data_IF_923715012937
#
_entry.id   IF_923715012937
#
_cell.length_a   1.000
_cell.length_b   1.000
_cell.length_c   1.000
_cell.angle_alpha   90.00
_cell.angle_beta   90.00
_cell.angle_gamma   90.00
#
_symmetry.space_group_name_H-M   'P 1'
#
loop_
_entity.id
_entity.type
_entity.pdbx_description
1 polymer ?
#
# COMPACT_ATOMS: atom_id res chain seq x y z
N UNK A 1 -3.37 37.32 -57.85
CA UNK A 1 -2.58 37.46 -56.71
C UNK A 1 -4.00 36.32 -55.52
N UNK A 2 -3.10 35.14 -54.88
CA UNK A 2 -3.35 34.65 -54.17
C UNK A 2 -3.03 35.02 -52.60
N UNK A 3 -4.01 35.54 -52.13
CA UNK A 3 -3.49 36.09 -50.49
C UNK A 3 -3.39 34.53 -49.68
N UNK A 4 -2.53 34.64 -49.19
CA UNK A 4 -2.23 33.69 -48.11
C UNK A 4 -2.72 34.02 -46.72
N UNK A 5 -3.73 33.21 -46.30
CA UNK A 5 -3.86 33.72 -44.90
C UNK A 5 -2.85 33.19 -43.92
N UNK A 6 -2.70 34.17 -42.74
CA UNK A 6 -2.10 34.34 -41.61
C UNK A 6 -1.76 32.91 -40.79
N UNK A 7 -0.74 32.34 -40.67
CA UNK A 7 -0.51 31.24 -40.00
C UNK A 7 -1.22 30.91 -38.52
N UNK A 8 -2.09 30.43 -39.04
CA UNK A 8 -2.99 29.99 -37.33
C UNK A 8 -2.67 29.81 -36.66
N UNK A 9 -2.11 30.73 -35.84
CA UNK A 9 -1.65 30.28 -34.15
C UNK A 9 -2.21 29.26 -33.24
N UNK A 10 -2.38 28.68 -33.43
CA UNK A 10 -3.00 27.17 -32.83
C UNK A 10 -2.53 27.84 -30.79
N UNK A 11 -3.30 27.62 -29.98
CA UNK A 11 -2.88 28.02 -28.96
C UNK A 11 -2.86 26.56 -28.02
N UNK A 12 -1.71 26.43 -27.81
CA UNK A 12 -1.10 25.39 -26.81
C UNK A 12 -1.84 25.00 -25.83
N UNK A 13 -2.10 23.52 -25.38
CA UNK A 13 -3.14 23.12 -24.29
C UNK A 13 -1.64 23.87 -22.82
N UNK A 14 -2.52 23.97 -21.80
CA UNK A 14 -2.30 24.54 -20.07
C UNK A 14 -1.71 22.93 -19.83
N UNK A 15 -0.42 23.04 -19.81
CA UNK A 15 0.20 22.44 -18.90
C UNK A 15 0.04 21.65 -17.84
N UNK A 16 0.04 20.11 -17.35
CA UNK A 16 -0.25 19.46 -16.36
C UNK A 16 0.29 20.02 -15.02
N UNK A 17 -0.51 19.65 -14.06
CA UNK A 17 0.09 19.86 -12.93
C UNK A 17 1.99 18.96 -12.72
N UNK A 18 2.48 19.46 -11.84
CA UNK A 18 3.72 18.97 -11.31
C UNK A 18 3.74 17.55 -11.02
N UNK A 19 4.34 17.15 -11.74
CA UNK A 19 4.62 15.50 -11.74
C UNK A 19 5.88 15.71 -10.49
N UNK A 20 5.94 14.61 -9.24
CA UNK A 20 6.64 14.59 -7.93
C UNK A 20 7.96 13.50 -8.88
N UNK A 21 8.99 13.64 -8.09
CA UNK A 21 10.05 13.18 -9.44
C UNK A 21 10.43 11.47 -8.55
N UNK A 22 10.59 10.90 -9.18
CA UNK A 22 11.24 9.45 -9.22
C UNK A 22 12.69 9.93 -8.53
N UNK A 23 13.15 9.12 -7.34
CA UNK A 23 14.36 9.21 -6.81
C UNK A 23 15.15 7.64 -6.46
N UNK A 24 14.40 7.23 -5.61
CA UNK A 24 14.70 5.86 -4.65
C UNK A 24 13.41 4.55 -5.01
N UNK A 25 12.16 4.75 -5.63
CA UNK A 25 10.96 4.44 -5.51
C UNK A 25 10.37 4.63 -4.23
N UNK A 26 10.93 4.77 -2.90
CA UNK A 26 9.85 4.97 -2.09
C UNK A 26 8.77 5.89 -1.48
N UNK A 27 8.80 6.96 -2.01
CA UNK A 27 7.73 7.87 -2.05
C UNK A 27 6.61 7.90 -3.17
N UNK A 28 6.81 7.06 -4.24
CA UNK A 28 6.33 6.92 -5.47
C UNK A 28 7.00 5.62 -6.06
N UNK A 29 6.07 4.42 -6.33
CA UNK A 29 6.83 3.53 -7.19
C UNK A 29 7.12 4.10 -8.79
N UNK A 30 7.93 3.20 -9.37
CA UNK A 30 7.90 3.32 -10.40
C UNK A 30 7.12 3.58 -11.38
N UNK A 31 5.65 2.25 -11.13
CA UNK A 31 4.22 2.16 -12.13
C UNK A 31 3.68 3.33 -11.75
N UNK A 32 3.57 4.02 -10.56
CA UNK A 32 2.74 5.43 -10.22
C UNK A 32 3.71 6.70 -11.28
N UNK A 33 4.89 6.51 -11.25
CA UNK A 33 5.71 7.91 -11.88
C UNK A 33 5.00 7.83 -13.32
N UNK A 34 5.72 6.40 -13.92
CA UNK A 34 6.11 6.12 -15.29
C UNK A 34 4.49 6.35 -15.55
N UNK A 35 2.92 6.03 -15.10
CA UNK A 35 1.80 6.10 -15.67
C UNK A 35 1.86 8.13 -15.69
N UNK A 36 2.03 8.64 -14.83
CA UNK A 36 2.21 9.72 -14.64
C UNK A 36 3.12 10.30 -15.66
N UNK A 37 3.59 9.72 -16.11
CA UNK A 37 5.00 10.56 -17.61
C UNK A 37 3.88 10.16 -18.41
N UNK A 38 3.54 8.78 -18.97
CA UNK A 38 3.05 8.63 -20.62
C UNK A 38 1.58 9.48 -20.39
N UNK A 39 0.58 9.56 -19.23
CA UNK A 39 -0.51 10.15 -19.29
C UNK A 39 0.02 11.49 -19.59
N UNK A 40 0.78 12.26 -19.02
CA UNK A 40 1.09 13.57 -19.58
C UNK A 40 1.42 13.81 -20.73
N UNK A 41 2.74 12.64 -21.53
CA UNK A 41 3.10 13.13 -22.84
C UNK A 41 1.75 12.78 -23.62
N UNK A 42 0.70 12.27 -23.34
CA UNK A 42 -0.38 12.29 -23.97
C UNK A 42 -1.41 13.70 -24.06
N UNK A 43 -1.46 13.82 -22.91
CA UNK A 43 -2.35 15.23 -22.46
C UNK A 43 -1.92 16.54 -23.02
N UNK A 44 -0.60 16.45 -23.01
CA UNK A 44 0.30 17.75 -23.31
C UNK A 44 1.21 16.90 -24.72
N UNK A 45 0.88 16.47 -25.78
CA UNK A 45 1.89 15.74 -27.09
C UNK A 45 1.99 16.98 -27.83
N UNK A 46 0.87 18.38 -27.60
CA UNK A 46 1.50 19.74 -28.14
C UNK A 46 2.64 20.07 -27.70
N UNK A 47 3.05 19.97 -26.98
CA UNK A 47 4.52 20.26 -25.72
C UNK A 47 5.88 19.19 -26.09
N UNK A 48 5.09 18.30 -26.12
CA UNK A 48 6.04 17.13 -26.45
C UNK A 48 6.12 16.12 -27.53
N UNK A 49 6.35 17.01 -28.51
CA UNK A 49 6.44 17.04 -29.97
C UNK A 49 7.86 15.80 -30.50
N UNK A 50 8.53 16.24 -29.91
CA UNK A 50 10.01 15.17 -30.12
C UNK A 50 10.68 14.75 -29.28
N UNK A 51 10.83 13.20 -29.19
CA UNK A 51 11.28 12.53 -28.13
C UNK A 51 12.77 12.95 -27.52
N UNK A 52 13.46 14.26 -28.35
CA UNK A 52 13.89 15.41 -27.44
C UNK A 52 13.54 15.63 -26.14
N UNK A 53 12.09 16.27 -26.57
CA UNK A 53 11.85 17.10 -25.44
C UNK A 53 10.95 16.22 -24.38
N UNK A 54 10.53 15.02 -25.02
CA UNK A 54 9.90 13.68 -23.98
C UNK A 54 11.43 13.59 -23.02
N UNK A 55 12.58 12.92 -23.99
CA UNK A 55 13.93 12.67 -22.93
C UNK A 55 14.16 14.01 -22.01
N UNK A 56 13.39 15.13 -22.39
CA UNK A 56 13.94 15.82 -21.43
C UNK A 56 13.16 16.20 -20.14
N UNK A 57 11.81 15.72 -20.55
CA UNK A 57 10.92 15.83 -19.32
C UNK A 57 11.25 14.51 -18.22
N UNK A 58 11.56 13.33 -18.82
CA UNK A 58 12.06 12.03 -18.32
C UNK A 58 13.34 12.60 -17.07
N UNK A 59 14.18 13.09 -17.86
CA UNK A 59 15.64 13.55 -17.31
C UNK A 59 15.40 15.27 -15.75
N UNK A 60 14.21 15.61 -16.08
CA UNK A 60 13.33 16.86 -15.38
C UNK A 60 12.59 16.06 -14.35
N UNK A 61 11.96 15.29 -14.71
CA UNK A 61 11.16 14.56 -13.38
C UNK A 61 12.07 13.34 -12.59
N UNK A 62 13.49 12.69 -13.10
CA UNK A 62 14.17 12.08 -12.32
C UNK A 62 15.28 12.52 -11.35
N UNK A 63 15.34 12.01 -10.08
CA UNK A 63 16.46 12.73 -8.42
C UNK A 63 16.85 11.53 -8.68
N UNK A 64 18.21 11.73 -7.53
CA UNK A 64 18.82 10.35 -7.03
C UNK A 64 19.13 9.30 -7.57
N UNK A 65 18.91 8.54 -7.29
CA UNK A 65 19.44 6.82 -8.20
C UNK A 65 18.66 6.66 -9.74
N UNK A 66 17.46 7.11 -9.86
CA UNK A 66 17.03 7.14 -11.26
C UNK A 66 17.94 7.76 -12.10
N UNK A 67 18.02 9.15 -11.53
CA UNK A 67 19.25 10.42 -12.11
C UNK A 67 20.53 9.46 -12.88
N UNK A 68 21.20 9.14 -11.56
CA UNK A 68 22.35 8.23 -12.14
C UNK A 68 22.21 6.91 -12.66
N UNK A 69 21.16 6.49 -13.09
CA UNK A 69 21.23 5.33 -13.76
C UNK A 69 21.27 5.74 -15.33
N UNK A 70 20.18 7.27 -15.68
CA UNK A 70 20.28 7.90 -16.81
C UNK A 70 21.52 8.28 -17.24
N UNK A 71 22.24 9.21 -16.29
CA UNK A 71 23.88 10.22 -16.71
C UNK A 71 24.06 9.44 -17.81
N UNK A 72 25.03 8.03 -17.12
CA UNK A 72 26.23 7.79 -18.19
C UNK A 72 25.70 7.79 -19.66
N UNK A 73 24.32 7.33 -20.21
CA UNK A 73 23.25 7.33 -21.45
C UNK A 73 23.21 8.66 -22.43
N UNK A 74 22.34 10.00 -21.00
CA UNK A 74 21.64 10.57 -21.21
C UNK A 74 22.54 11.92 -22.04
N UNK A 75 24.01 11.79 -21.00
CA UNK A 75 25.10 12.78 -21.36
C UNK A 75 26.00 12.43 -22.65
N UNK A 76 25.75 11.15 -22.92
CA UNK A 76 26.82 10.45 -24.16
C UNK A 76 26.44 11.14 -26.04
N UNK A 77 27.22 11.35 -26.28
CA UNK A 77 27.13 11.86 -27.90
C UNK A 77 27.02 10.23 -28.62
N UNK A 78 27.76 9.17 -28.32
CA UNK A 78 28.02 8.25 -29.00
C UNK A 78 26.99 6.76 -28.89
N UNK A 79 26.69 6.97 -27.27
CA UNK A 79 25.49 5.51 -26.99
C UNK A 79 24.17 6.86 -26.25
N UNK A 80 24.15 7.84 -26.53
CA UNK A 80 22.70 8.47 -26.27
C UNK A 80 21.43 7.97 -26.66
N UNK A 81 20.06 8.20 -25.68
CA UNK A 81 19.28 7.85 -26.10
C UNK A 81 18.82 8.24 -26.81
N UNK A 82 17.57 7.43 -28.08
CA UNK A 82 16.88 7.50 -29.11
C UNK A 82 15.87 8.25 -29.03
N UNK A 83 14.78 7.05 -28.04
CA UNK A 83 13.70 7.95 -27.97
C UNK A 83 13.15 7.94 -26.73
N UNK A 84 11.81 8.62 -25.96
CA UNK A 84 11.80 8.39 -24.43
C UNK A 84 11.89 6.83 -23.66
N UNK A 85 10.90 6.41 -24.92
CA UNK A 85 10.70 4.45 -24.31
C UNK A 85 12.18 4.22 -24.22
N UNK A 86 13.00 4.44 -24.43
CA UNK A 86 14.54 3.77 -24.09
C UNK A 86 15.11 4.12 -23.16
N UNK A 87 14.34 5.32 -22.22
CA UNK A 87 14.75 5.64 -20.81
C UNK A 87 14.16 5.15 -19.83
N UNK A 88 12.37 4.85 -20.29
CA UNK A 88 11.57 4.14 -19.60
C UNK A 88 12.17 2.68 -19.49
N UNK A 89 12.09 2.22 -20.68
CA UNK A 89 12.88 0.68 -20.23
C UNK A 89 13.71 0.30 -19.58
N UNK A 90 14.76 1.05 -19.47
CA UNK A 90 16.48 1.13 -19.14
C UNK A 90 15.96 1.69 -16.97
N UNK A 91 15.09 2.29 -16.97
CA UNK A 91 14.63 2.16 -15.43
C UNK A 91 13.71 1.05 -15.04
N UNK A 92 12.81 0.54 -16.23
CA UNK A 92 12.23 -0.46 -15.90
C UNK A 92 12.84 -1.52 -15.50
N UNK A 93 13.72 -1.31 -16.02
CA UNK A 93 14.94 -3.02 -15.53
C UNK A 93 15.77 -3.14 -14.36
N UNK A 94 15.90 -1.51 -13.84
CA UNK A 94 16.21 -1.29 -12.58
C UNK A 94 15.34 -1.42 -11.35
N UNK A 95 14.24 -0.60 -11.72
CA UNK A 95 13.01 -0.37 -11.03
C UNK A 95 11.55 -1.99 -10.63
N UNK A 96 11.98 -2.52 -11.62
CA UNK A 96 10.73 -4.14 -11.76
C UNK A 96 11.90 -5.33 -12.23
N UNK A 97 11.32 -5.80 -10.65
CA UNK A 97 11.85 -7.28 -10.30
C UNK A 97 11.29 -8.44 -11.24
N UNK A 98 10.70 -8.01 -12.05
CA UNK A 98 9.76 -9.13 -13.16
C UNK A 98 9.19 -10.27 -12.50
N UNK A 99 9.46 -10.08 -11.01
CA UNK A 99 8.29 -11.01 -10.36
C UNK A 99 6.68 -10.33 -9.69
N UNK A 100 6.98 -9.44 -9.89
CA UNK A 100 5.65 -8.64 -9.26
C UNK A 100 4.53 -9.19 -9.60
N UNK A 101 3.87 -9.57 -10.77
CA UNK A 101 2.91 -10.14 -10.94
C UNK A 101 2.14 -11.08 -10.22
N UNK A 102 3.72 -12.31 -10.35
CA UNK A 102 3.41 -13.24 -9.70
C UNK A 102 3.65 -13.39 -7.88
N UNK A 103 4.37 -12.10 -7.42
CA UNK A 103 3.82 -11.76 -5.46
C UNK A 103 2.62 -11.09 -5.71
N UNK A 104 2.07 -10.29 -6.54
CA UNK A 104 0.51 -9.99 -6.30
C UNK A 104 -0.58 -11.06 -6.55
N UNK A 105 0.27 -11.87 -7.25
CA UNK A 105 -1.07 -13.10 -7.63
C UNK A 105 -1.26 -14.02 -5.96
N UNK A 106 0.37 -13.94 -5.45
CA UNK A 106 0.71 -14.86 -4.32
C UNK A 106 -0.62 -13.85 -3.39
N UNK A 107 0.06 -12.54 -2.82
CA UNK A 107 -0.59 -11.85 -2.69
C UNK A 107 -2.07 -12.00 -2.59
N UNK A 108 -2.94 -11.98 -3.53
CA UNK A 108 -3.89 -12.31 -4.11
C UNK A 108 -4.98 -13.17 -3.45
N UNK A 109 -4.17 -14.37 -3.28
CA UNK A 109 -4.67 -15.93 -3.10
C UNK A 109 -4.81 -15.87 -1.17
N UNK A 110 -3.92 -15.51 -1.04
CA UNK A 110 -3.68 -15.28 0.67
C UNK A 110 -4.88 -14.34 0.98
N UNK A 111 -4.81 -13.37 0.21
CA UNK A 111 -6.17 -12.13 1.09
C UNK A 111 -7.68 -12.65 1.16
N UNK A 112 -7.60 -12.22 2.51
CA UNK A 112 -8.65 -12.48 3.31
C UNK A 112 -9.54 -11.50 3.80
N UNK A 113 -10.61 -11.00 3.83
CA UNK A 113 -11.28 -9.85 4.60
C UNK A 113 -11.29 -10.65 6.08
N UNK A 114 -11.22 -9.30 6.76
CA UNK A 114 -11.02 -9.62 8.80
C UNK A 114 -9.32 -10.11 8.25
N UNK A 115 -8.59 -9.75 8.08
CA UNK A 115 -7.26 -10.99 8.16
C UNK A 115 -6.60 -10.09 8.92
N UNK A 116 -4.97 -10.58 9.46
CA UNK A 116 -4.39 -9.87 10.28
C UNK A 116 -3.45 -8.81 9.88
N UNK A 117 -4.40 -7.60 10.48
CA UNK A 117 -4.28 -6.34 10.63
C UNK A 117 -5.42 -5.34 9.61
N UNK A 118 -6.33 -6.23 9.56
CA UNK A 118 -7.50 -5.68 8.68
C UNK A 118 -8.63 -5.93 9.08
N UNK A 119 -8.88 -6.80 10.80
CA UNK A 119 -9.59 -7.65 11.17
C UNK A 119 -11.10 -6.24 11.95
N UNK A 120 -10.59 -5.12 11.65
CA UNK A 120 -12.44 -4.30 11.77
C UNK A 120 -12.72 -3.35 10.15
N UNK A 121 -11.71 -3.97 9.30
CA UNK A 121 -12.36 -3.41 8.03
C UNK A 121 -13.53 -3.65 7.76
N UNK A 122 -13.80 -2.42 6.86
CA UNK A 122 -15.08 -1.89 5.89
C UNK A 122 -15.29 -3.02 4.95
N UNK A 123 -16.47 -3.45 4.30
CA UNK A 123 -16.61 -4.04 2.95
C UNK A 123 -15.70 -3.46 1.91
N UNK A 124 -16.06 -1.94 1.85
CA UNK A 124 -15.46 -1.11 0.27
C UNK A 124 -14.10 -1.00 0.65
N UNK A 125 -13.17 -1.05 2.22
CA UNK A 125 -11.90 -0.77 1.91
C UNK A 125 -11.84 -2.51 1.69
N UNK A 126 -12.17 -3.36 2.05
CA UNK A 126 -11.89 -4.94 1.53
C UNK A 126 -11.83 -5.07 0.10
N UNK A 127 -13.07 -4.26 -0.57
CA UNK A 127 -12.93 -4.42 -2.16
C UNK A 127 -12.23 -3.97 -2.72
N UNK A 128 -11.83 -2.60 -2.41
CA UNK A 128 -10.40 -2.11 -3.04
C UNK A 128 -9.23 -2.74 -2.59
N UNK A 129 -8.79 -3.42 -1.45
CA UNK A 129 -8.24 -4.47 -1.88
C UNK A 129 -7.73 -5.38 -2.47
N UNK A 130 -8.96 -5.76 -2.45
CA UNK A 130 -9.82 -7.41 -3.94
C UNK A 130 -9.06 -6.49 -5.18
N UNK A 131 -9.79 -5.62 -5.50
CA UNK A 131 -9.65 -5.12 -7.00
C UNK A 131 -8.78 -4.82 -7.14
N UNK A 132 -7.88 -4.17 -6.16
CA UNK A 132 -6.67 -3.50 -6.77
C UNK A 132 -4.88 -4.96 -6.78
N UNK A 133 -5.38 -6.16 -5.91
CA UNK A 133 -4.75 -6.97 -6.15
C UNK A 133 -5.23 -8.20 -7.29
N UNK A 134 -6.46 -8.26 -7.65
CA UNK A 134 -6.70 -8.95 -8.73
C UNK A 134 -6.44 -8.05 -10.14
N UNK A 135 -6.48 -7.42 -9.92
CA UNK A 135 -6.15 -6.31 -11.67
C UNK A 135 -4.03 -6.32 -11.43
N UNK A 136 -3.58 -6.13 -10.40
CA UNK A 136 -2.37 -6.35 -10.80
C UNK A 136 -1.94 -7.53 -10.04
N UNK A 137 -2.35 -9.14 -10.04
CA UNK A 137 -2.22 -10.65 -10.58
C UNK A 137 -2.94 -11.03 -10.95
N UNK A 138 -3.15 -10.00 -11.96
CA UNK A 138 -3.83 -10.50 -13.50
C UNK A 138 -4.89 -11.23 -13.17
N UNK A 139 -6.56 -11.44 -12.22
CA UNK A 139 -7.01 -12.09 -12.06
C UNK A 139 -8.48 -12.02 -13.13
N UNK A 140 -8.68 -13.37 -14.05
CA UNK A 140 -9.70 -13.04 -14.80
C UNK A 140 -10.98 -12.53 -14.22
N UNK A 141 -11.94 -11.47 -14.83
CA UNK A 141 -13.07 -11.03 -14.44
C UNK A 141 -14.04 -11.92 -13.77
N UNK A 142 -14.15 -12.65 -14.44
CA UNK A 142 -14.82 -14.05 -15.05
C UNK A 142 -14.86 -14.63 -13.79
N UNK A 143 -13.93 -14.74 -12.65
CA UNK A 143 -13.34 -15.28 -11.79
C UNK A 143 -13.90 -14.76 -10.55
N UNK A 144 -13.81 -13.34 -10.58
CA UNK A 144 -13.67 -12.24 -9.45
C UNK A 144 -15.26 -12.39 -8.64
N UNK A 145 -16.20 -12.85 -8.85
CA UNK A 145 -17.58 -13.53 -8.24
C UNK A 145 -16.93 -14.17 -7.52
N UNK A 146 -16.48 -15.56 -8.20
CA UNK A 146 -15.98 -17.13 -7.08
C UNK A 146 -14.86 -16.75 -6.08
N UNK A 147 -13.52 -16.00 -6.34
CA UNK A 147 -13.09 -15.10 -5.36
C UNK A 147 -13.41 -14.29 -4.53
N UNK A 148 -14.23 -13.10 -4.99
CA UNK A 148 -14.59 -12.36 -3.75
C UNK A 148 -15.78 -13.49 -2.42
N UNK A 149 -17.03 -13.71 -3.11
CA UNK A 149 -17.67 -14.94 -2.35
C UNK A 149 -16.61 -15.61 -1.37
N UNK A 150 -15.67 -16.30 -1.67
CA UNK A 150 -15.09 -17.08 -0.99
C UNK A 150 -13.56 -16.43 0.32
N UNK A 151 -13.43 -15.03 -0.32
CA UNK A 151 -12.42 -14.63 0.33
C UNK A 151 -13.11 -13.25 1.73
N UNK A 152 -14.51 -13.39 1.37
CA UNK A 152 -15.77 -12.90 2.46
C UNK A 152 -15.17 -13.39 3.58
N UNK A 153 -15.38 -12.89 5.31
CA UNK A 153 -15.87 -13.16 6.16
C UNK A 153 -17.04 -14.49 6.38
N UNK A 154 -16.57 -15.53 7.12
CA UNK A 154 -17.98 -15.67 7.71
C UNK A 154 -19.36 -15.46 8.00
N UNK A 155 -18.93 -14.20 8.34
CA UNK A 155 -20.45 -13.33 8.86
C UNK A 155 -21.04 -12.67 7.89
N UNK A 156 -20.29 -12.07 6.52
CA UNK A 156 -20.90 -11.94 5.58
C UNK A 156 -21.76 -13.13 4.56
N UNK A 157 -20.63 -14.19 4.18
CA UNK A 157 -21.18 -15.38 3.91
C UNK A 157 -22.27 -16.20 4.30
N UNK A 158 -22.62 -16.00 5.61
CA UNK A 158 -23.48 -16.66 6.64
C UNK A 158 -24.80 -15.81 6.44
N UNK A 159 -25.25 -14.64 6.30
CA UNK A 159 -26.37 -13.73 6.33
C UNK A 159 -26.75 -13.83 4.60
N UNK A 160 -25.50 -13.48 3.56
CA UNK A 160 -26.02 -13.47 2.21
C UNK A 160 -26.17 -14.72 1.41
N UNK A 161 -25.54 -16.09 2.48
CA UNK A 161 -25.75 -17.84 1.66
C UNK A 161 -27.18 -17.97 0.79
N UNK A 162 -28.65 -17.29 1.51
CA UNK A 162 -29.89 -17.09 0.51
C UNK A 162 -29.78 -16.63 -0.26
N UNK A 163 -29.41 -15.28 -0.66
CA UNK A 163 -29.35 -14.22 -1.86
C UNK A 163 -28.41 -14.64 -2.80
N UNK A 164 -27.39 -15.05 -2.29
CA UNK A 164 -26.20 -15.56 -3.43
C UNK A 164 -26.42 -15.87 -4.71
N UNK A 165 -27.78 -17.00 -4.66
CA UNK A 165 -27.93 -17.71 -5.94
C UNK A 165 -28.71 -16.96 -6.97
N UNK A 166 -29.34 -15.94 -6.06
CA UNK A 166 -30.36 -14.89 -7.14
C UNK A 166 -29.63 -13.95 -7.77
N UNK A 167 -27.97 -13.57 -7.47
CA UNK A 167 -27.11 -12.70 -8.42
C UNK A 167 -26.43 -13.68 -9.62
N UNK A 168 -26.69 -14.52 -10.05
CA UNK A 168 -26.56 -15.53 -10.90
C UNK A 168 -25.17 -15.15 -11.45
N UNK A 169 -24.06 -14.92 -10.59
CA UNK A 169 -22.65 -14.97 -11.12
C UNK A 169 -21.99 -13.81 -11.02
N UNK A 170 -22.94 -12.88 -11.39
CA UNK A 170 -22.56 -11.44 -11.41
C UNK A 170 -21.72 -11.10 -10.43
N UNK A 171 -20.52 -10.42 -10.26
CA UNK A 171 -19.98 -9.51 -9.77
C UNK A 171 -20.80 -8.48 -9.28
N UNK A 172 -21.00 -7.33 -10.40
CA UNK A 172 -21.31 -6.01 -9.87
C UNK A 172 -22.52 -5.82 -9.25
N UNK A 173 -23.68 -6.81 -8.78
CA UNK A 173 -25.02 -7.40 -7.93
C UNK A 173 -24.40 -7.51 -6.68
N UNK A 174 -22.97 -8.63 -6.72
CA UNK A 174 -22.81 -8.97 -5.75
C UNK A 174 -21.98 -7.61 -4.77
N UNK A 175 -21.30 -7.17 -5.51
CA UNK A 175 -20.88 -5.79 -4.79
C UNK A 175 -21.44 -4.44 -4.48
N UNK A 176 -22.59 -4.53 -4.90
CA UNK A 176 -23.51 -3.27 -4.81
C UNK A 176 -24.37 -4.48 -3.15
N UNK A 177 -25.21 -5.01 -3.09
CA UNK A 177 -25.51 -5.86 -2.38
C UNK A 177 -24.43 -5.86 -1.06
N UNK A 178 -23.11 -6.25 -1.21
CA UNK A 178 -22.27 -6.35 0.17
C UNK A 178 -22.24 -4.53 0.69
N UNK A 179 -22.03 -3.89 -0.19
CA UNK A 179 -21.57 -2.83 -0.01
C UNK A 179 -22.77 -2.08 1.05
N UNK A 180 -24.43 -2.57 0.58
CA UNK A 180 -25.70 -2.11 1.02
C UNK A 180 -25.62 -2.63 2.25
N UNK A 181 -25.45 -4.00 2.37
CA UNK A 181 -25.43 -4.66 3.72
C UNK A 181 -24.56 -4.23 4.98
N UNK A 182 -23.31 -4.10 4.13
CA UNK A 182 -22.01 -3.15 5.23
C UNK A 182 -22.75 -2.12 5.95
N UNK A 183 -22.82 -1.12 4.82
CA UNK A 183 -23.77 0.13 5.42
C UNK A 183 -24.93 -0.17 6.47
N UNK A 184 -25.84 -0.81 6.60
CA UNK A 184 -26.76 -1.21 6.75
C UNK A 184 -26.34 -2.18 8.29
N UNK A 185 -25.47 -2.74 8.40
CA UNK A 185 -24.74 -3.10 9.40
C UNK A 185 -23.95 -1.93 10.27
N UNK A 186 -23.24 -1.13 9.64
CA UNK A 186 -23.05 -0.08 10.71
C UNK A 186 -24.03 0.72 11.10
N UNK A 187 -24.95 1.17 10.69
CA UNK A 187 -26.43 1.96 10.94
C UNK A 187 -26.58 1.38 12.01
N UNK A 188 -27.07 0.32 12.62
CA UNK A 188 -27.76 -0.76 13.03
C UNK A 188 -27.14 -0.93 14.34
N UNK A 189 -25.05 -0.82 13.92
CA UNK A 189 -24.30 -0.91 15.71
C UNK A 189 -24.50 0.73 15.90
N UNK A 190 -24.44 1.52 15.37
CA UNK A 190 -24.12 2.89 15.61
C UNK A 190 -25.47 3.33 16.37
N UNK A 191 -26.70 2.75 16.00
CA UNK A 191 -28.21 2.87 16.40
C UNK A 191 -28.17 1.95 17.60
N UNK A 192 -27.39 0.70 17.78
CA UNK A 192 -27.35 0.21 19.12
C UNK A 192 -26.26 0.16 20.14
N UNK A 193 -25.69 1.41 20.53
CA UNK A 193 -24.92 1.54 21.66
C UNK A 193 -25.11 0.93 22.98
N UNK A 194 -25.36 -0.31 22.83
CA UNK A 194 -25.00 -1.24 24.08
C UNK A 194 -24.05 -0.36 25.32
N UNK A 195 -24.90 -0.16 26.46
CA UNK A 195 -23.86 0.56 27.20
C UNK A 195 -22.81 -0.12 27.97
N UNK A 196 -21.68 0.48 27.42
CA UNK A 196 -20.24 -0.07 27.91
C UNK A 196 -20.33 -0.70 29.04
N UNK A 197 -20.31 -2.02 29.42
CA UNK A 197 -21.06 -2.45 30.60
C UNK A 197 -19.63 -2.52 31.13
N UNK A 198 -19.96 -1.13 32.60
CA UNK A 198 -19.07 -0.62 33.56
C UNK A 198 -18.56 -1.41 34.56
N UNK A 199 -18.40 -2.33 34.48
CA UNK A 199 -17.87 -3.24 35.69
C UNK A 199 -16.86 -2.45 36.44
N UNK A 200 -17.21 -1.32 37.10
CA UNK A 200 -16.89 -1.02 38.83
C UNK A 200 -17.00 -2.52 39.26
N UNK A 201 -15.14 -3.21 39.67
CA UNK A 201 -15.56 -4.18 40.01
C UNK A 201 -15.00 -3.68 41.70
N UNK A 202 -15.92 -3.12 42.14
CA UNK A 202 -15.81 -3.08 43.11
C UNK A 202 -15.89 -4.25 44.35
N UNK A 203 -14.49 -4.38 44.85
CA UNK A 203 -13.43 -5.34 45.71
C UNK A 203 -13.81 -5.35 47.14
N UNK A 204 -15.21 -5.48 47.65
CA UNK A 204 -15.32 -5.20 48.55
C UNK A 204 -14.72 -6.66 49.09
N UNK A 205 -14.30 -6.86 49.81
CA UNK A 205 -13.14 -7.53 50.81
C UNK A 205 -14.07 -7.74 52.11
N UNK A 206 -15.09 -8.76 52.65
CA UNK A 206 -15.11 -9.33 53.79
C UNK A 206 -15.36 -10.77 54.08
N UNK A 207 -14.71 -11.24 55.27
CA UNK A 207 -14.31 -12.52 55.62
C UNK A 207 -14.96 -13.02 56.41
N UNK A 208 -15.95 -13.71 56.16
CA UNK A 208 -16.66 -14.74 57.91
C UNK A 208 -17.14 -16.18 56.96
N UNK A 209 -16.10 -16.97 57.33
CA UNK A 209 -16.60 -18.15 58.25
C UNK A 209 -16.94 -19.33 57.33
N UNK A 210 -17.26 -20.07 57.36
CA UNK A 210 -17.47 -21.83 56.89
C UNK A 210 -18.67 -22.35 57.45
N UNK A 211 -19.27 -23.19 56.61
CA UNK A 211 -19.75 -24.74 56.87
C UNK A 211 -19.78 -25.68 56.20
N UNK A 212 -19.70 -27.21 56.40
CA UNK A 212 -19.62 -28.01 55.33
C UNK A 212 -20.75 -29.22 55.58
N UNK A 213 -21.26 -29.77 54.63
CA UNK A 213 -21.35 -30.99 54.72
C UNK A 213 -21.63 -31.84 53.41
N UNK A 214 -21.61 -32.96 53.36
CA UNK A 214 -21.79 -34.00 52.06
C UNK A 214 -22.60 -35.18 52.42
N UNK A 215 -23.42 -35.65 51.58
CA UNK A 215 -23.28 -37.42 51.36
C UNK A 215 -23.71 -37.46 49.80
N UNK A 216 -22.53 -38.13 49.05
CA UNK A 216 -23.00 -40.07 48.86
C UNK A 216 -23.92 -40.55 48.86
N UNK A 217 -24.14 -41.98 48.29
CA UNK A 217 -23.59 -42.40 47.27
C UNK A 217 -24.72 -42.73 46.27
N UNK A 218 -24.63 -43.53 45.15
CA UNK A 218 -23.24 -44.24 44.40
C UNK A 218 -23.67 -44.86 43.16
N UNK A 219 -22.99 -45.80 42.84
CA UNK A 219 -22.81 -46.76 41.10
C UNK A 219 -23.07 -47.97 41.81
N UNK A 220 -23.53 -48.72 40.73
CA UNK A 220 -22.51 -49.67 40.18
C UNK A 220 -22.44 -50.16 38.16
N UNK A 221 -20.86 -50.73 38.19
CA UNK A 221 -21.03 -50.44 36.86
C UNK A 221 -20.13 -52.23 36.80
N UNK A 222 -20.33 -53.06 35.45
CA UNK A 222 -19.65 -54.17 34.59
C UNK A 222 -18.81 -53.43 33.32
N UNK A 223 -18.01 -53.21 32.65
CA UNK A 223 -17.13 -53.78 32.17
C UNK A 223 -17.02 -54.88 31.81
N UNK A 224 -16.07 -54.82 30.12
CA UNK A 224 -15.26 -55.60 29.87
C UNK A 224 -14.02 -54.82 29.28
N UNK A 225 -13.08 -55.00 29.39
CA UNK A 225 -11.95 -54.67 28.66
C UNK A 225 -10.96 -55.46 27.44
N UNK A 226 -10.64 -54.96 26.80
CA UNK A 226 -9.44 -55.01 26.22
C UNK A 226 -8.29 -53.85 25.30
N UNK A 227 -7.12 -54.30 25.16
CA UNK A 227 -5.32 -53.94 25.77
C UNK A 227 -5.01 -52.35 24.64
N UNK A 228 -4.25 -52.14 25.79
CA UNK A 228 -3.24 -51.11 24.82
C UNK A 228 -2.07 -52.13 23.93
N UNK A 229 -1.15 -51.47 23.23
CA UNK A 229 -0.01 -50.08 23.25
C UNK A 229 -0.02 -49.62 21.70
N UNK A 230 1.21 -48.70 21.34
CA UNK A 230 1.57 -47.72 22.14
C UNK A 230 1.58 -46.21 20.83
N UNK A 231 1.56 -45.37 21.35
CA UNK A 231 1.94 -43.92 20.55
C UNK A 231 2.73 -43.77 20.03
N UNK A 232 2.99 -42.80 18.23
CA UNK A 232 4.37 -42.89 17.66
C UNK A 232 4.86 -41.60 18.62
N UNK A 233 6.45 -41.38 18.78
CA UNK A 233 7.07 -40.48 19.01
C UNK A 233 7.12 -38.76 18.53
N UNK A 234 6.46 -38.19 19.95
CA UNK A 234 6.38 -36.77 19.33
C UNK A 234 8.96 -35.96 19.91
N UNK A 235 8.78 -35.72 18.66
CA UNK A 235 9.92 -34.90 18.45
C UNK A 235 10.28 -33.98 19.60
N UNK A 236 11.60 -33.75 20.68
CA UNK A 236 11.59 -33.26 21.57
C UNK A 236 12.31 -32.08 21.25
N UNK A 237 11.59 -30.91 21.20
CA UNK A 237 11.63 -29.16 21.19
C UNK A 237 12.03 -28.78 22.49
N UNK A 238 13.33 -28.37 22.81
CA UNK A 238 13.65 -27.95 24.09
C UNK A 238 12.85 -26.69 24.57
N UNK A 239 12.37 -26.49 25.37
CA UNK A 239 11.64 -25.32 25.94
C UNK A 239 13.14 -24.70 27.09
N UNK A 240 14.05 -24.00 26.53
CA UNK A 240 14.91 -23.49 27.16
C UNK A 240 14.26 -22.14 28.07
N UNK A 241 14.10 -22.72 29.41
CA UNK A 241 13.56 -21.56 30.43
C UNK A 241 14.73 -20.47 30.76
N UNK A 242 14.78 -19.37 30.28
CA UNK A 242 15.59 -18.72 31.02
C UNK A 242 15.21 -17.47 31.84
N UNK A 243 15.68 -17.61 33.12
CA UNK A 243 15.62 -17.15 34.66
C UNK A 243 15.25 -15.57 34.50
N UNK A 244 14.29 -15.09 35.60
CA UNK A 244 13.78 -13.74 35.84
C UNK A 244 14.71 -13.05 36.94
N UNK A 245 15.46 -12.49 35.80
CA UNK A 245 16.47 -11.07 36.70
C UNK A 245 17.10 -10.47 35.04
N UNK A 246 16.75 -9.15 34.85
CA UNK A 246 16.33 -7.80 35.69
C UNK A 246 15.38 -6.99 35.42
N UNK A 247 15.27 -5.57 36.15
CA UNK A 247 14.64 -4.34 35.85
C UNK A 247 14.76 -4.09 35.08
N UNK A 248 15.26 -3.87 33.71
CA UNK A 248 16.00 -3.14 32.83
C UNK A 248 14.95 -2.68 31.43
N UNK A 249 15.03 -1.11 30.71
CA UNK A 249 14.02 -1.21 30.19
C UNK A 249 14.30 -1.68 28.59
N UNK A 250 13.62 -2.17 27.91
CA UNK A 250 13.76 -2.77 26.72
C UNK A 250 14.52 -2.03 25.61
N UNK A 251 14.28 0.03 25.88
CA UNK A 251 14.58 0.19 24.78
C UNK A 251 15.79 0.80 24.93
N UNK A 252 16.56 0.80 26.13
CA UNK A 252 18.24 1.30 26.17
C UNK A 252 18.89 0.13 27.43
N UNK A 253 18.02 -0.72 27.66
CA UNK A 253 19.21 -1.53 28.39
C UNK A 253 19.14 -1.05 30.01
N UNK A 254 18.89 -0.48 30.66
CA UNK A 254 19.23 0.38 31.84
C UNK A 254 18.18 0.11 32.77
N UNK A 255 18.51 -0.43 34.30
CA UNK A 255 17.72 -0.75 35.27
C UNK A 255 16.94 0.75 35.70
N UNK A 256 15.91 0.49 36.36
CA UNK A 256 15.18 1.01 37.22
C UNK A 256 14.15 1.73 36.21
N UNK A 257 13.33 1.53 34.89
CA UNK A 257 12.55 2.10 34.44
C UNK A 257 12.13 1.05 33.25
N UNK A 258 10.68 1.11 32.55
CA UNK A 258 10.47 0.40 31.46
C UNK A 258 9.92 1.35 30.41
N UNK A 259 10.06 0.75 29.20
CA UNK A 259 10.14 1.44 27.63
C UNK A 259 9.08 2.56 27.34
N UNK A 260 8.15 2.63 28.09
CA UNK A 260 7.19 3.94 28.06
C UNK A 260 7.44 5.22 28.77
N UNK A 261 8.62 4.80 29.51
CA UNK A 261 9.04 6.08 30.71
C UNK A 261 10.59 5.62 30.49
N UNK A 262 11.35 5.51 29.01
CA UNK A 262 12.55 5.96 28.46
C UNK A 262 13.05 7.24 28.11
N UNK A 263 14.08 8.26 29.19
CA UNK A 263 13.76 9.40 29.20
C UNK A 263 15.13 9.72 27.84
N UNK A 264 15.27 8.81 26.61
CA UNK A 264 15.44 8.63 25.67
C UNK A 264 14.20 8.52 24.58
N UNK A 265 13.06 9.34 24.89
CA UNK A 265 11.63 8.83 24.24
C UNK A 265 11.14 10.92 23.88
N UNK A 266 12.45 11.62 24.14
CA UNK A 266 12.35 13.14 24.37
C UNK A 266 12.15 13.65 23.00
N UNK A 267 11.76 14.89 21.95
CA UNK A 267 11.82 15.46 20.48
C UNK A 267 12.51 14.40 19.74
N UNK A 268 11.67 14.35 18.88
CA UNK A 268 11.72 14.34 17.02
C UNK A 268 11.55 16.23 17.48
N UNK A 269 12.28 16.61 16.68
CA UNK A 269 11.67 18.07 16.37
C UNK A 269 11.42 18.11 15.17
N UNK A 270 9.92 18.80 14.44
CA UNK A 270 10.12 19.34 12.98
C UNK A 270 10.88 19.93 12.45
N UNK A 271 11.40 19.43 11.66
CA UNK A 271 11.96 20.86 10.70
C UNK A 271 11.27 21.57 9.68
N UNK A 272 11.38 23.08 10.25
CA UNK A 272 10.14 23.45 9.33
C UNK A 272 10.81 23.78 8.26
N UNK A 273 9.74 23.44 6.95
CA UNK A 273 10.53 23.20 5.42
C UNK A 273 9.89 24.74 4.71
N UNK A 274 10.22 25.55 5.66
CA UNK A 274 9.88 27.15 4.92
C UNK A 274 10.88 28.23 4.80
N UNK A 275 12.24 28.22 3.87
CA UNK A 275 13.52 28.85 3.74
C UNK A 275 13.11 29.39 2.18
N UNK A 276 12.92 30.76 1.79
CA UNK A 276 12.98 31.16 0.28
C UNK A 276 13.98 31.79 0.03
N UNK A 277 15.32 30.70 -0.08
CA UNK A 277 16.27 31.53 -0.71
C UNK A 277 16.49 30.84 -2.03
N UNK A 278 16.09 30.24 -2.89
CA UNK A 278 16.36 29.33 -3.83
C UNK A 278 15.97 29.31 -4.94
N UNK A 279 15.37 30.61 -5.28
CA UNK A 279 15.03 31.08 -6.74
C UNK A 279 14.95 31.26 -7.74
N UNK A 280 16.50 32.92 -7.26
CA UNK A 280 16.62 33.81 -8.32
C UNK A 280 17.83 32.76 -9.21
N UNK A 281 18.22 31.62 -9.12
CA UNK A 281 19.41 31.08 -9.60
C UNK A 281 18.98 30.18 -10.95
N UNK A 282 17.81 30.36 -11.18
CA UNK A 282 17.18 29.75 -12.60
C UNK A 282 16.69 30.67 -14.02
N UNK A 283 16.63 32.26 -13.90
CA UNK A 283 16.09 33.11 -14.37
C UNK A 283 17.72 33.36 -15.11
N UNK A 284 18.47 33.89 -14.81
CA UNK A 284 19.49 34.33 -14.92
C UNK A 284 20.58 33.46 -16.02
N UNK A 285 20.56 32.11 -15.70
CA UNK A 285 20.76 30.73 -16.86
C UNK A 285 20.06 30.81 -17.78
N UNK A 286 18.79 31.60 -18.28
CA UNK A 286 18.42 31.44 -19.40
C UNK A 286 18.69 32.42 -20.18
N UNK A 287 18.91 33.81 -19.47
CA UNK A 287 18.95 34.72 -20.60
C UNK A 287 20.51 34.75 -21.34
N UNK A 288 21.39 34.70 -20.18
CA UNK A 288 22.55 34.07 -21.19
C UNK A 288 23.09 33.10 -22.18
N UNK A 289 21.99 32.08 -22.21
CA UNK A 289 21.85 31.64 -23.25
C UNK A 289 21.52 32.66 -24.80
N UNK A 290 20.54 33.61 -24.41
CA UNK A 290 19.73 34.04 -25.17
C UNK A 290 20.47 34.92 -26.30
N UNK A 291 21.57 35.68 -25.44
CA UNK A 291 22.47 36.38 -26.59
C UNK A 291 23.61 36.41 -27.16
N UNK A 292 23.98 35.00 -26.69
CA UNK A 292 25.10 33.76 -27.52
C UNK A 292 24.70 33.61 -28.67
N UNK A 293 23.56 33.92 -29.48
CA UNK A 293 22.96 33.11 -30.90
C UNK A 293 23.12 34.30 -31.45
N UNK A 294 24.04 35.63 -31.37
CA UNK A 294 23.65 36.66 -31.77
C UNK A 294 24.60 37.36 -32.89
N UNK A 295 25.83 37.13 -32.42
CA UNK A 295 27.02 37.47 -32.98
C UNK A 295 27.80 37.17 -33.89
N UNK A 296 27.59 35.62 -34.35
CA UNK A 296 28.49 34.73 -35.04
C UNK A 296 27.39 34.67 -36.66
N UNK A 297 27.11 35.92 -37.08
CA UNK A 297 26.27 35.72 -38.62
C UNK A 297 27.02 36.69 -39.50
N UNK A 298 27.01 38.21 -38.86
CA UNK A 298 27.93 39.05 -39.88
C UNK A 298 29.40 38.86 -40.13
N UNK A 299 30.17 38.02 -41.53
CA UNK A 299 31.19 37.94 -41.86
C UNK A 299 31.42 37.00 -43.07
N UNK A 300 30.34 37.28 -44.80
CA UNK A 300 30.42 36.40 -45.75
C UNK A 300 30.96 37.58 -46.48
#
# INVERSE_FOLDING_TARGET
MLTEDPPNRYKKSTISEKILPLSDGIVHTFLQWSASIRDRLVVNEDHYLTDVLRRALIWGTTTGLAKTYLEPQYLSATHGFRSAEEMMDLLGSYYLTGNETEQARNLFDDLQMGEKGHASETFPEFKARFQSAAITGQVSELEWFRYMWNKLTPQFRSRLTIIKNQWNGDYQTMVQELTAFDQERRRNNELNPLPALARTSTHTTDTAKASASKPTRATPALFTRTMFLPKPTMLKCVKTAVPASSGNCFKCGKPGHFQDKCPLNATIKEIDCNDPEAEEQWEEAVELQSDASLEENDKA
#
